data_IF_516075774832
#
_entry.id   IF_516075774832
#
_cell.length_a   1.000
_cell.length_b   1.000
_cell.length_c   1.000
_cell.angle_alpha   90.00
_cell.angle_beta   90.00
_cell.angle_gamma   90.00
#
_symmetry.space_group_name_H-M   'P 1'
#
loop_
_entity.id
_entity.type
_entity.pdbx_description
1 polymer ?
#
# COMPACT_ATOMS: atom_id res chain seq x y z
N UNK A 1 2.58 -15.64 -6.11
CA UNK A 1 3.26 -15.24 -6.71
C UNK A 1 3.27 -14.27 -8.36
N UNK A 2 2.29 -14.88 -9.00
CA UNK A 2 1.69 -14.12 -10.37
C UNK A 2 0.99 -13.24 -10.05
N UNK A 3 -0.16 -13.02 -9.36
CA UNK A 3 -1.40 -12.10 -9.03
C UNK A 3 -1.19 -11.30 -8.75
N UNK A 4 -0.12 -10.66 -7.97
CA UNK A 4 0.38 -9.01 -6.74
C UNK A 4 1.05 -8.70 -7.93
N UNK A 5 1.45 -9.06 -8.81
CA UNK A 5 1.74 -8.37 -10.34
C UNK A 5 1.08 -7.43 -10.90
N UNK A 6 -0.13 -8.23 -11.24
CA UNK A 6 -1.68 -8.15 -12.36
C UNK A 6 -2.33 -6.96 -11.56
N UNK A 7 -1.78 -6.17 -10.35
CA UNK A 7 -2.76 -5.13 -9.63
C UNK A 7 -2.39 -4.20 -9.61
N UNK A 8 -1.17 -3.97 -9.83
CA UNK A 8 -0.47 -2.69 -9.52
C UNK A 8 -0.75 -1.63 -10.82
N UNK A 9 -1.89 -0.92 -10.54
CA UNK A 9 -1.89 0.06 -11.16
C UNK A 9 -1.02 1.69 -10.64
N UNK A 10 -0.22 2.49 -11.50
CA UNK A 10 0.62 3.34 -11.48
C UNK A 10 0.27 4.18 -9.74
N UNK A 11 -0.95 4.17 -9.37
CA UNK A 11 -1.63 4.82 -8.20
C UNK A 11 -2.32 3.90 -6.88
N UNK A 12 -1.62 3.08 -6.46
CA UNK A 12 -1.66 2.13 -5.61
C UNK A 12 -0.85 2.30 -4.53
N UNK A 13 -1.37 2.29 -3.40
CA UNK A 13 -0.86 2.63 -1.66
C UNK A 13 -1.10 1.02 -0.52
N UNK A 14 -0.51 0.76 -0.41
CA UNK A 14 -0.03 -0.56 0.66
C UNK A 14 -0.75 0.04 2.12
N UNK A 15 -1.85 -0.17 2.46
CA UNK A 15 -2.26 -0.28 4.10
C UNK A 15 -2.24 -1.29 4.75
N UNK A 16 -1.22 -1.38 5.38
CA UNK A 16 -1.06 -2.62 6.00
C UNK A 16 -0.73 -2.13 7.59
N UNK A 17 -0.55 -2.98 9.31
CA UNK A 17 -0.25 -3.27 10.31
C UNK A 17 0.89 -3.74 10.47
N UNK A 18 1.87 -4.11 9.65
CA UNK A 18 2.72 -4.82 9.51
C UNK A 18 3.67 -4.53 9.56
N UNK A 19 4.72 -3.54 10.99
CA UNK A 19 5.62 -2.66 10.60
C UNK A 19 7.33 -3.68 10.54
N UNK A 20 7.56 -4.05 9.62
CA UNK A 20 8.37 -4.87 9.59
C UNK A 20 8.93 -5.38 8.24
N UNK A 21 10.48 -5.37 8.31
CA UNK A 21 10.64 -5.90 6.53
C UNK A 21 10.21 -6.07 5.61
N UNK A 22 9.30 -7.13 5.99
CA UNK A 22 8.16 -7.85 5.01
C UNK A 22 7.93 -6.74 4.22
N UNK A 23 6.89 -6.19 4.65
CA UNK A 23 6.14 -4.86 4.51
C UNK A 23 6.62 -3.68 3.11
N UNK A 24 7.79 -3.33 3.72
CA UNK A 24 8.72 -2.86 2.23
C UNK A 24 9.57 -3.17 1.15
N UNK A 25 10.04 -4.73 1.39
CA UNK A 25 9.92 -5.38 0.55
C UNK A 25 8.89 -5.90 -0.32
N UNK A 26 7.51 -6.18 0.30
CA UNK A 26 6.41 -6.46 -0.72
C UNK A 26 6.06 -5.48 -1.25
N UNK A 27 6.15 -3.56 -0.94
CA UNK A 27 5.91 -2.39 -1.42
C UNK A 27 6.88 -2.99 -2.57
N UNK A 28 8.68 -2.80 -2.55
CA UNK A 28 9.33 -2.66 -3.48
C UNK A 28 8.97 -3.91 -4.79
N UNK A 29 8.24 -5.00 -4.72
CA UNK A 29 8.59 -6.16 -4.96
C UNK A 29 7.40 -5.71 -6.15
N UNK A 30 6.13 -5.06 -5.58
CA UNK A 30 5.22 -4.76 -6.40
C UNK A 30 5.15 -2.94 -7.12
N UNK A 31 6.28 -2.47 -6.99
CA UNK A 31 6.67 -0.62 -7.59
C UNK A 31 5.89 -0.11 -6.42
N UNK A 32 5.24 -0.25 -5.33
CA UNK A 32 4.20 0.39 -4.62
C UNK A 32 5.01 1.96 -4.73
N UNK A 33 4.52 3.40 -4.94
CA UNK A 33 4.56 4.42 -4.36
C UNK A 33 4.69 5.12 -2.97
N UNK A 34 3.64 4.50 -2.28
CA UNK A 34 3.62 4.93 -1.17
C UNK A 34 3.06 3.40 -0.10
N UNK A 35 3.70 3.38 1.34
CA UNK A 35 2.77 2.63 2.43
C UNK A 35 2.49 3.50 3.28
N UNK A 36 1.22 3.22 4.17
CA UNK A 36 0.58 3.69 5.54
C UNK A 36 0.56 2.59 6.05
N UNK A 37 1.14 2.89 7.31
CA UNK A 37 1.11 1.84 8.70
C UNK A 37 0.24 2.40 9.17
N UNK A 38 -1.10 1.74 9.48
CA UNK A 38 -1.85 1.58 11.03
C UNK A 38 -1.77 1.38 12.32
N UNK A 39 -2.34 2.32 13.32
CA UNK A 39 -2.58 1.96 14.95
C UNK A 39 -1.10 2.54 15.53
N UNK A 40 -0.23 3.69 14.73
CA UNK A 40 0.69 4.55 15.13
C UNK A 40 1.47 3.74 15.60
N UNK A 41 2.09 2.70 15.15
CA UNK A 41 3.33 1.88 15.33
C UNK A 41 4.36 1.98 14.38
N UNK A 42 5.98 3.31 15.13
CA UNK A 42 6.38 3.34 14.62
C UNK A 42 7.34 2.26 13.78
N UNK A 43 7.71 2.16 12.46
CA UNK A 43 8.43 1.61 12.07
C UNK A 43 10.10 1.91 12.43
N UNK A 44 10.75 0.38 12.22
CA UNK A 44 12.09 0.87 12.76
C UNK A 44 12.91 1.49 12.00
N UNK A 45 14.78 1.74 12.50
CA UNK A 45 15.00 3.19 11.77
C UNK A 45 15.62 2.19 10.45
N UNK A 46 15.68 1.12 10.73
CA UNK A 46 15.77 0.17 9.48
C UNK A 46 15.38 -0.02 8.71
N UNK A 47 13.89 -0.17 8.80
CA UNK A 47 12.63 0.09 7.63
C UNK A 47 12.99 1.33 6.97
N UNK A 48 12.95 2.56 7.83
CA UNK A 48 12.37 3.53 7.05
C UNK A 48 14.01 3.91 6.34
N UNK A 49 14.70 3.72 6.58
CA UNK A 49 16.13 3.71 5.60
C UNK A 49 15.77 3.21 4.40
N UNK A 50 15.61 1.43 4.23
CA UNK A 50 14.98 0.71 3.49
C UNK A 50 14.12 1.17 2.45
N UNK A 51 13.22 1.95 3.17
CA UNK A 51 12.04 2.88 2.22
C UNK A 51 13.00 3.82 1.52
N UNK A 52 13.52 4.79 2.26
CA UNK A 52 14.38 5.99 1.77
C UNK A 52 15.29 5.19 0.32
N UNK A 53 15.64 4.05 0.90
CA UNK A 53 16.74 3.71 -0.77
C UNK A 53 16.30 3.20 -1.69
N UNK A 54 14.95 2.57 -1.38
CA UNK A 54 13.85 2.45 -2.90
C UNK A 54 13.17 3.64 -3.26
N UNK A 55 13.07 4.40 -2.40
CA UNK A 55 11.75 5.97 -2.65
C UNK A 55 10.45 5.68 -2.49
N UNK A 56 9.97 5.44 -1.40
CA UNK A 56 8.87 4.61 -1.13
C UNK A 56 8.40 5.95 -0.28
N UNK A 57 7.51 6.35 -0.19
CA UNK A 57 6.83 7.42 0.36
C UNK A 57 6.10 6.11 2.13
N UNK A 58 6.16 6.65 3.09
CA UNK A 58 5.93 6.16 4.26
C UNK A 58 5.22 6.75 5.50
N UNK A 59 3.59 6.90 5.10
CA UNK A 59 2.90 7.91 6.36
C UNK A 59 2.45 6.73 7.43
N UNK A 60 2.22 7.05 8.82
CA UNK A 60 1.46 6.82 9.58
C UNK A 60 0.34 7.23 10.45
N UNK A 61 -0.73 6.47 10.11
CA UNK A 61 -2.12 6.40 10.66
C UNK A 61 -2.14 5.97 12.45
N UNK A 62 -2.79 6.94 12.84
CA UNK A 62 -3.33 6.39 14.36
C UNK A 62 -4.55 5.75 14.41
N UNK A 63 -4.58 5.81 13.49
CA UNK A 63 -6.51 4.95 13.53
C UNK A 63 -5.87 3.05 12.51
N UNK A 64 -7.03 2.53 13.43
CA UNK A 64 -6.83 1.00 12.77
C UNK A 64 -7.17 1.23 11.27
N UNK A 65 -6.72 -0.20 11.12
CA UNK A 65 -6.46 -0.67 9.40
C UNK A 65 -7.96 0.03 8.94
N UNK A 66 -9.17 -1.04 9.54
CA UNK A 66 -10.54 -0.57 9.21
C UNK A 66 -10.83 0.62 8.94
N UNK A 67 -10.65 1.56 9.98
CA UNK A 67 -11.25 2.80 9.53
C UNK A 67 -10.45 4.01 9.13
N UNK A 68 -9.16 3.12 9.05
CA UNK A 68 -8.28 4.22 7.78
C UNK A 68 -8.54 3.95 6.35
N UNK A 69 -9.02 2.41 6.05
CA UNK A 69 -9.68 2.23 4.94
C UNK A 69 -10.58 3.23 4.22
N UNK A 70 -11.56 3.21 5.40
CA UNK A 70 -12.88 3.75 5.26
C UNK A 70 -12.59 5.33 5.31
N UNK A 71 -11.54 5.85 5.97
CA UNK A 71 -11.30 7.66 5.64
C UNK A 71 -10.97 7.65 4.24
N UNK A 72 -9.68 7.01 3.84
CA UNK A 72 -8.98 6.52 2.35
C UNK A 72 -10.30 6.60 1.74
N UNK A 73 -11.34 5.92 1.65
CA UNK A 73 -12.54 5.72 1.05
C UNK A 73 -13.44 7.22 0.39
N UNK A 74 -13.51 7.55 2.00
CA UNK A 74 -14.47 8.51 1.46
C UNK A 74 -13.51 10.11 1.34
N UNK A 75 -12.13 9.79 1.42
CA UNK A 75 -11.44 10.61 0.48
C UNK A 75 -11.34 10.38 -0.83
N UNK A 76 -11.78 9.21 -1.17
CA UNK A 76 -12.03 8.89 -2.73
C UNK A 76 -10.91 8.01 -3.20
N UNK A 77 -10.36 7.66 -2.50
CA UNK A 77 -9.11 6.33 -3.00
C UNK A 77 -10.13 5.42 -2.91
N UNK A 78 -9.72 4.37 -3.99
CA UNK A 78 -10.51 2.53 -4.28
C UNK A 78 -9.75 1.71 -4.03
N UNK A 79 -10.38 0.67 -3.69
CA UNK A 79 -8.91 -0.43 -3.38
C UNK A 79 -8.61 -0.78 -5.10
N UNK A 80 -7.84 -1.51 -4.62
CA UNK A 80 -7.32 -2.63 -6.37
C UNK A 80 -8.67 -3.66 -6.94
N UNK A 81 -8.76 -3.32 -7.92
CA UNK A 81 -9.50 -4.30 -8.78
C UNK A 81 -9.18 -5.51 -8.99
N UNK A 82 -10.15 -6.95 -8.38
CA UNK A 82 -9.52 -8.33 -8.42
C UNK A 82 -9.63 -8.70 -9.78
N UNK A 83 -9.08 -9.86 -9.88
CA UNK A 83 -9.04 -10.23 -11.75
C UNK A 83 -10.46 -10.42 -11.72
N UNK A 84 -11.39 -10.72 -11.12
CA UNK A 84 -12.75 -11.47 -11.28
C UNK A 84 -13.89 -10.46 -11.46
N UNK A 85 -13.71 -8.88 -11.53
CA UNK A 85 -13.77 -8.01 -12.21
C UNK A 85 -14.37 -7.69 -13.41
N UNK A 86 -15.10 -8.17 -14.34
CA UNK A 86 -15.21 -8.09 -15.84
C UNK A 86 -15.50 -6.96 -15.95
N UNK A 87 -15.03 -5.78 -15.22
CA UNK A 87 -15.67 -4.09 -15.46
C UNK A 87 -14.33 -3.44 -15.62
N UNK A 88 -13.27 -3.58 -15.76
CA UNK A 88 -12.03 -2.41 -16.30
C UNK A 88 -12.21 -1.90 -17.44
N UNK A 89 -12.83 -0.42 -17.74
CA UNK A 89 -12.54 -0.32 -18.88
C UNK A 89 -11.61 -0.16 -19.62
N UNK A 90 -11.30 -0.84 -20.73
CA UNK A 90 -10.12 -0.78 -21.89
C UNK A 90 -10.18 0.51 -22.19
N UNK A 91 -8.90 0.86 -21.13
CA UNK A 91 -8.00 2.21 -21.85
C UNK A 91 -7.76 1.87 -23.15
N UNK A 92 -8.46 2.95 -23.78
CA UNK A 92 -8.42 3.01 -25.23
C UNK A 92 -6.98 4.14 -25.46
#
# INVERSE_FOLDING_TARGET
MSDVLAFVTEKTVLLTGLTNMHAIRTAEILDLKCVIFARGKMPADDILARADEIGLVVLLSRHTMFTSAGLLYEGGLRGAALPTDETAPQAS
#
